data_IF_245238368901
#
_entry.id   IF_245238368901
#
_cell.length_a   1.000
_cell.length_b   1.000
_cell.length_c   1.000
_cell.angle_alpha   90.00
_cell.angle_beta   90.00
_cell.angle_gamma   90.00
#
_symmetry.space_group_name_H-M   'P 1'
#
loop_
_entity.id
_entity.type
_entity.pdbx_description
1 polymer ?
#
# COMPACT_ATOMS: atom_id res chain seq x y z
N UNK A 1 18.15 -33.01 -60.04
CA UNK A 1 18.66 -32.79 -58.64
C UNK A 1 17.83 -32.20 -57.69
N UNK A 2 17.13 -32.52 -57.27
CA UNK A 2 15.65 -32.35 -56.55
C UNK A 2 16.70 -31.52 -54.93
N UNK A 3 16.71 -30.22 -54.76
CA UNK A 3 17.05 -29.96 -53.64
C UNK A 3 16.05 -29.59 -52.47
N UNK A 4 15.81 -30.81 -51.40
CA UNK A 4 14.77 -30.36 -50.64
C UNK A 4 14.86 -28.88 -49.43
N UNK A 5 14.91 -27.82 -50.07
CA UNK A 5 14.46 -27.19 -48.32
C UNK A 5 13.94 -27.51 -47.78
N UNK A 6 14.35 -27.86 -46.27
CA UNK A 6 14.00 -27.68 -45.23
C UNK A 6 13.74 -26.65 -43.78
N UNK A 7 12.63 -26.11 -44.00
CA UNK A 7 12.48 -24.99 -43.13
C UNK A 7 12.89 -25.71 -41.63
N UNK A 8 13.97 -25.21 -40.98
CA UNK A 8 13.41 -25.27 -39.69
C UNK A 8 12.78 -23.70 -39.31
N UNK A 9 11.75 -24.36 -38.61
CA UNK A 9 11.06 -23.77 -37.37
C UNK A 9 11.47 -23.44 -36.11
N UNK A 10 12.06 -22.05 -35.69
CA UNK A 10 12.22 -22.00 -34.56
C UNK A 10 11.36 -21.72 -33.60
N UNK A 11 10.87 -22.94 -32.50
CA UNK A 11 9.98 -22.95 -31.57
C UNK A 11 10.74 -21.65 -30.73
N UNK A 12 10.08 -20.31 -30.52
CA UNK A 12 10.33 -19.95 -29.45
C UNK A 12 9.74 -19.91 -27.92
N UNK A 13 10.63 -21.11 -27.18
CA UNK A 13 9.99 -20.98 -25.83
C UNK A 13 9.43 -19.66 -24.94
N UNK A 14 8.59 -19.90 -24.78
CA UNK A 14 8.17 -18.38 -23.83
C UNK A 14 8.05 -19.01 -22.21
N UNK A 15 8.86 -18.80 -21.91
CA UNK A 15 9.56 -18.70 -20.77
C UNK A 15 8.57 -18.09 -19.75
N UNK A 16 7.29 -18.54 -18.87
CA UNK A 16 6.65 -18.02 -17.70
C UNK A 16 7.67 -18.08 -16.72
N UNK A 17 8.16 -17.24 -16.12
CA UNK A 17 8.63 -17.23 -14.91
C UNK A 17 7.36 -17.05 -14.04
N UNK A 18 6.73 -17.99 -12.42
CA UNK A 18 6.28 -17.54 -11.62
C UNK A 18 6.58 -16.04 -10.93
N UNK A 19 5.44 -15.00 -11.48
CA UNK A 19 5.77 -13.68 -10.42
C UNK A 19 5.60 -14.04 -9.19
N UNK A 20 6.92 -14.50 -8.12
CA UNK A 20 6.92 -14.56 -6.66
C UNK A 20 5.64 -13.48 -5.64
N UNK A 21 4.81 -14.19 -5.45
CA UNK A 21 3.81 -13.39 -4.72
C UNK A 21 4.67 -12.52 -3.13
N UNK A 22 4.67 -11.22 -2.91
CA UNK A 22 5.06 -10.59 -2.06
C UNK A 22 5.09 -11.82 -0.93
N UNK A 23 5.97 -12.15 -0.23
CA UNK A 23 6.27 -12.73 1.22
C UNK A 23 5.60 -12.17 2.18
N UNK A 24 5.09 -12.43 3.27
CA UNK A 24 4.46 -12.25 4.74
C UNK A 24 5.98 -12.14 5.42
N UNK A 25 5.53 -11.09 6.33
CA UNK A 25 6.51 -10.49 7.08
C UNK A 25 6.49 -11.05 8.27
N UNK A 26 7.84 -11.85 8.71
CA UNK A 26 7.84 -12.56 10.37
C UNK A 26 6.84 -11.68 11.41
N UNK A 27 5.73 -11.67 11.78
CA UNK A 27 5.49 -11.05 13.00
C UNK A 27 6.29 -10.93 14.42
N UNK A 28 7.50 -11.75 14.08
CA UNK A 28 8.20 -11.45 15.38
C UNK A 28 8.95 -10.30 14.83
N UNK A 29 8.95 -9.25 16.12
CA UNK A 29 9.62 -7.37 15.76
C UNK A 29 8.88 -6.77 15.30
N UNK A 30 7.72 -7.45 14.89
CA UNK A 30 6.50 -5.80 14.96
C UNK A 30 5.90 -5.18 16.14
N UNK A 31 5.77 -3.70 16.06
CA UNK A 31 5.75 -2.95 16.63
C UNK A 31 4.80 -1.88 16.06
N UNK A 32 3.54 -1.72 16.83
CA UNK A 32 2.61 -1.00 16.68
C UNK A 32 3.08 0.53 16.34
N UNK A 33 3.11 1.39 15.35
CA UNK A 33 3.07 2.56 15.01
C UNK A 33 1.83 3.16 15.07
N UNK A 34 1.60 4.03 16.31
CA UNK A 34 0.01 4.94 15.63
C UNK A 34 0.20 5.72 14.46
N UNK A 35 -0.89 5.46 13.39
CA UNK A 35 -0.52 7.04 12.54
C UNK A 35 -2.30 7.18 12.53
N UNK A 36 -2.93 8.01 13.30
CA UNK A 36 -4.00 8.90 13.70
C UNK A 36 -4.46 10.11 12.39
N UNK A 37 -5.25 9.64 11.82
CA UNK A 37 -5.82 10.48 10.75
C UNK A 37 -7.03 11.17 11.50
N UNK A 38 -7.08 12.23 11.63
CA UNK A 38 -8.29 13.17 12.07
C UNK A 38 -8.93 13.61 10.54
N UNK A 39 -10.29 13.73 10.07
CA UNK A 39 -10.68 14.30 9.15
C UNK A 39 -11.72 15.30 9.88
N UNK A 40 -10.75 16.72 9.38
CA UNK A 40 -11.54 18.07 9.64
C UNK A 40 -12.43 19.01 8.32
N UNK A 41 -12.24 17.85 7.26
CA UNK A 41 -13.54 18.46 6.25
C UNK A 41 -14.92 18.04 6.46
N UNK A 42 -15.31 18.01 4.93
CA UNK A 42 -16.60 17.49 4.69
C UNK A 42 -17.12 16.69 3.75
N UNK A 43 -15.71 15.96 3.15
CA UNK A 43 -15.88 14.60 2.45
C UNK A 43 -15.43 13.62 3.25
N UNK A 44 -15.80 12.38 3.01
CA UNK A 44 -15.59 11.12 3.60
C UNK A 44 -13.88 10.77 3.20
N UNK A 45 -13.04 10.73 4.29
CA UNK A 45 -11.51 10.31 3.99
C UNK A 45 -11.53 8.49 4.26
N UNK A 46 -10.57 8.20 2.83
CA UNK A 46 -10.68 6.71 2.56
C UNK A 46 -8.84 6.83 2.66
N UNK A 47 -8.62 5.72 3.27
CA UNK A 47 -7.07 5.32 3.60
C UNK A 47 -6.53 4.32 3.15
N UNK A 48 -5.85 4.08 2.44
CA UNK A 48 -5.12 2.39 1.83
C UNK A 48 -3.53 2.22 1.79
N UNK A 49 -3.58 1.04 1.52
CA UNK A 49 -1.88 0.09 1.45
C UNK A 49 -1.38 -0.05 0.12
N UNK A 50 -0.92 0.31 -0.53
CA UNK A 50 -0.10 -0.73 -1.40
C UNK A 50 0.24 -1.61 -1.00
N UNK A 51 -0.25 -3.07 -0.58
CA UNK A 51 0.96 -4.23 -0.56
C UNK A 51 1.57 -5.40 -1.62
N UNK A 52 1.22 -4.82 -3.07
CA UNK A 52 1.74 -5.14 -4.04
C UNK A 52 1.19 -4.20 -5.46
N UNK A 53 2.08 -3.98 -6.45
CA UNK A 53 2.04 -2.93 -7.34
C UNK A 53 0.64 -3.13 -8.23
N UNK A 54 -0.66 -3.58 -7.95
CA UNK A 54 -1.47 -3.53 -8.58
C UNK A 54 -2.78 -3.85 -7.55
N UNK A 55 -2.81 -3.98 -6.24
CA UNK A 55 -3.26 -4.54 -4.87
C UNK A 55 -3.26 -3.78 -3.50
N UNK A 56 -4.09 -2.78 -3.40
CA UNK A 56 -4.12 -2.34 -1.77
C UNK A 56 -5.33 -2.71 -1.16
N UNK A 57 -5.15 -2.94 0.46
CA UNK A 57 -5.83 -3.11 1.15
C UNK A 57 -6.04 -2.02 1.70
N UNK A 58 -7.51 -1.89 2.19
CA UNK A 58 -8.25 -0.54 3.12
C UNK A 58 -7.40 -0.37 4.79
N UNK A 59 -7.21 0.51 4.85
CA UNK A 59 -6.64 0.99 5.81
C UNK A 59 -7.35 1.82 7.06
N UNK A 60 -8.46 2.25 6.23
CA UNK A 60 -9.80 2.74 7.25
C UNK A 60 -10.35 3.93 6.02
N UNK A 61 -11.93 4.27 6.68
CA UNK A 61 -12.72 4.84 6.09
C UNK A 61 -13.22 6.02 7.04
N UNK A 62 -13.03 7.08 6.87
CA UNK A 62 -13.20 8.47 7.82
C UNK A 62 -14.06 9.48 8.09
N UNK A 63 -14.99 9.25 8.42
CA UNK A 63 -16.48 10.37 7.87
C UNK A 63 -16.18 11.82 8.78
N UNK A 64 -16.50 13.13 7.55
CA UNK A 64 -16.35 14.04 8.22
C UNK A 64 -16.32 14.31 9.88
N UNK A 65 -15.54 14.72 10.63
CA UNK A 65 -15.29 14.95 12.08
C UNK A 65 -14.73 14.10 12.94
N UNK A 66 -14.47 12.67 12.40
CA UNK A 66 -14.02 11.48 13.05
C UNK A 66 -12.62 11.38 12.89
N UNK A 67 -12.19 10.98 13.58
CA UNK A 67 -10.63 10.55 13.09
C UNK A 67 -11.04 8.62 13.18
N UNK A 68 -9.26 7.96 12.47
CA UNK A 68 -8.84 7.03 12.51
C UNK A 68 -8.28 6.27 12.98
N UNK A 69 -7.21 5.06 14.17
CA UNK A 69 -5.70 5.15 13.60
C UNK A 69 -5.60 4.11 12.64
N UNK A 70 -4.68 4.04 12.06
CA UNK A 70 -4.04 3.16 10.69
C UNK A 70 -3.77 1.49 11.79
N UNK A 71 -3.85 0.48 11.52
CA UNK A 71 -3.31 -0.50 11.80
C UNK A 71 -1.91 -1.01 10.88
N UNK A 72 -0.88 -0.04 10.96
CA UNK A 72 0.07 0.13 10.76
C UNK A 72 1.84 -0.61 11.72
N UNK A 73 1.72 -1.66 11.11
CA UNK A 73 3.18 -2.31 12.22
C UNK A 73 4.64 -1.63 11.24
N UNK A 74 5.36 -2.08 12.01
CA UNK A 74 7.08 -1.59 11.74
C UNK A 74 7.53 -2.45 11.83
N UNK A 75 8.14 -3.58 11.13
CA UNK A 75 9.13 -4.42 11.32
C UNK A 75 10.49 -3.97 11.70
N UNK A 76 11.20 -4.08 13.26
CA UNK A 76 12.44 -3.48 13.44
C UNK A 76 13.63 -4.19 13.20
N UNK A 77 13.04 -5.19 12.33
CA UNK A 77 14.36 -6.23 11.82
C UNK A 77 14.46 -5.73 10.28
N UNK A 78 13.75 -5.56 9.40
CA UNK A 78 13.60 -5.39 8.20
C UNK A 78 14.02 -3.69 7.56
N UNK A 79 13.26 -3.31 8.78
CA UNK A 79 12.64 -1.58 8.24
C UNK A 79 11.48 -1.17 7.34
N UNK A 80 10.95 -2.59 7.28
CA UNK A 80 9.77 -2.79 6.52
C UNK A 80 7.94 -2.19 7.21
N UNK A 81 7.01 -1.31 6.33
CA UNK A 81 5.85 -1.24 6.82
C UNK A 81 5.25 -2.35 6.74
N UNK A 82 3.97 -2.47 7.60
CA UNK A 82 3.44 -3.73 7.28
C UNK A 82 1.86 -3.41 7.68
N UNK A 83 0.93 -4.08 7.22
CA UNK A 83 -1.14 -3.99 7.60
C UNK A 83 -1.07 -5.78 7.43
N UNK A 84 -1.84 -5.65 8.62
CA UNK A 84 -2.28 -7.08 9.03
C UNK A 84 -3.85 -7.54 8.44
N UNK A 85 -3.45 -8.51 7.35
CA UNK A 85 -4.76 -9.12 7.11
C UNK A 85 -5.87 -9.74 7.69
N UNK A 86 -7.35 -10.23 7.76
CA UNK A 86 -8.19 -10.83 8.21
C UNK A 86 -7.57 -12.44 9.26
N UNK A 87 -6.78 -12.96 8.02
CA UNK A 87 -6.08 -14.02 8.77
C UNK A 87 -4.80 -13.66 9.98
N UNK A 88 -4.63 -12.47 10.25
CA UNK A 88 -2.89 -12.19 11.05
C UNK A 88 -1.71 -12.35 10.66
N UNK A 89 -1.90 -12.38 8.95
CA UNK A 89 -0.71 -12.58 8.41
C UNK A 89 -0.04 -10.77 8.18
N UNK A 90 1.21 -10.49 8.21
CA UNK A 90 1.48 -9.46 8.02
C UNK A 90 1.98 -9.11 6.55
N UNK A 91 1.42 -8.15 5.95
CA UNK A 91 1.58 -7.99 3.94
C UNK A 91 2.42 -7.00 4.67
N UNK A 92 3.88 -6.87 3.83
CA UNK A 92 4.55 -5.29 3.49
C UNK A 92 3.64 -4.82 3.14
N UNK A 93 3.87 -2.94 2.85
CA UNK A 93 3.67 -1.46 2.25
C UNK A 93 5.08 -1.63 1.35
N UNK A 94 4.51 -1.11 -0.04
CA UNK A 94 5.42 -0.69 -0.67
C UNK A 94 4.96 1.30 -0.65
N UNK A 95 3.41 1.04 -0.57
CA UNK A 95 3.60 2.11 -0.09
C UNK A 95 1.88 2.37 1.00
N UNK A 96 1.76 3.70 1.59
CA UNK A 96 0.27 3.91 1.75
C UNK A 96 -0.42 5.30 1.58
N UNK A 97 -1.08 5.71 1.21
CA UNK A 97 -2.03 7.11 1.24
C UNK A 97 -3.35 7.12 1.87
N UNK A 98 -3.74 8.45 1.84
CA UNK A 98 -5.40 8.91 2.20
C UNK A 98 -6.13 9.80 1.02
N UNK A 99 -7.02 9.80 0.69
CA UNK A 99 -7.67 10.43 -0.31
C UNK A 99 -9.01 10.65 -0.14
N UNK A 100 -9.78 11.37 -0.59
CA UNK A 100 -11.37 11.45 -0.90
C UNK A 100 -11.84 10.33 -1.43
N UNK A 101 -12.57 9.92 -0.42
CA UNK A 101 -13.54 8.39 -0.78
C UNK A 101 -14.13 8.46 -2.39
N UNK A 102 -14.14 7.65 -3.31
CA UNK A 102 -13.92 7.51 -4.38
C UNK A 102 -13.35 8.05 -5.83
N UNK A 103 -12.41 8.71 -4.91
CA UNK A 103 -11.51 9.79 -5.83
C UNK A 103 -9.86 9.39 -4.87
N UNK A 104 -9.69 8.36 -4.40
CA UNK A 104 -8.44 8.07 -3.59
C UNK A 104 -7.66 8.54 -3.97
N UNK A 105 -6.89 7.91 -5.02
CA UNK A 105 -5.69 7.87 -5.61
C UNK A 105 -5.71 9.04 -6.77
N UNK A 106 -6.43 10.01 -7.05
CA UNK A 106 -6.30 11.02 -7.72
C UNK A 106 -5.79 12.42 -6.75
N UNK A 107 -6.64 12.39 -5.32
CA UNK A 107 -6.48 13.36 -4.37
C UNK A 107 -5.68 12.35 -3.48
N UNK A 108 -4.57 11.81 -3.92
CA UNK A 108 -4.19 11.58 -2.48
C UNK A 108 -3.14 12.32 -1.92
N UNK A 109 -2.86 12.08 -0.38
CA UNK A 109 -2.20 12.17 0.23
C UNK A 109 -0.87 11.07 0.38
N UNK A 110 0.09 11.34 -0.07
CA UNK A 110 0.95 10.11 0.92
C UNK A 110 1.63 9.96 1.79
N UNK A 111 1.11 8.91 2.88
CA UNK A 111 1.81 8.92 3.87
C UNK A 111 3.06 8.84 4.03
N UNK A 112 4.04 9.90 4.45
CA UNK A 112 5.25 9.74 4.53
C UNK A 112 6.05 8.55 5.90
N UNK A 113 5.72 7.65 6.03
CA UNK A 113 5.81 6.83 6.98
C UNK A 113 7.40 6.41 7.61
N UNK A 114 8.83 6.63 6.97
CA UNK A 114 9.88 6.90 7.13
C UNK A 114 10.70 5.26 7.43
N UNK A 115 11.70 5.06 6.81
CA UNK A 115 11.98 3.84 7.03
C UNK A 115 12.89 3.55 8.25
N UNK A 116 13.95 4.45 8.87
CA UNK A 116 15.10 4.59 9.50
C UNK A 116 14.49 4.82 10.90
N UNK A 117 13.79 5.66 11.37
CA UNK A 117 13.36 6.44 12.05
C UNK A 117 11.97 6.63 12.30
N UNK A 118 11.15 5.28 12.17
CA UNK A 118 9.75 5.79 12.12
C UNK A 118 9.24 6.24 13.54
N UNK A 119 8.02 7.39 13.39
CA UNK A 119 7.73 7.66 14.59
C UNK A 119 5.88 7.54 14.47
N UNK A 120 5.62 7.52 15.60
CA UNK A 120 4.10 7.96 15.89
C UNK A 120 3.48 9.16 15.08
N UNK A 121 2.24 9.20 14.41
CA UNK A 121 1.76 10.57 13.55
C UNK A 121 0.87 10.77 13.94
N UNK A 122 0.41 11.85 14.19
CA UNK A 122 -0.79 12.31 14.11
C UNK A 122 -1.26 13.69 13.01
N UNK A 123 -2.25 13.38 12.29
CA UNK A 123 -2.31 13.79 10.84
C UNK A 123 -3.82 14.87 11.16
N UNK A 124 -4.40 16.11 10.71
CA UNK A 124 -5.67 16.65 10.63
C UNK A 124 -5.45 16.82 8.89
N UNK A 125 -6.33 16.03 7.91
CA UNK A 125 -7.02 15.99 7.35
C UNK A 125 -8.06 16.51 6.84
N UNK A 126 -7.76 17.12 5.46
CA UNK A 126 -9.09 17.52 4.92
C UNK A 126 -8.81 17.93 3.36
N UNK A 127 -10.00 17.97 2.28
CA UNK A 127 -10.11 18.03 1.01
C UNK A 127 -9.94 19.59 1.00
N UNK A 128 -9.14 19.97 0.13
CA UNK A 128 -8.27 21.26 -0.67
C UNK A 128 -8.00 21.16 -1.93
N UNK A 129 -8.92 22.16 -2.54
CA UNK A 129 -8.84 22.47 -4.06
C UNK A 129 -9.07 20.57 -4.55
N UNK A 130 -7.96 20.48 -5.81
CA UNK A 130 -8.23 19.45 -6.12
C UNK A 130 -7.88 17.69 -5.68
N UNK A 131 -7.42 18.07 -3.90
CA UNK A 131 -6.86 17.05 -3.65
C UNK A 131 -6.88 16.86 -1.77
N UNK A 132 -6.51 15.81 -0.86
CA UNK A 132 -6.12 16.09 -0.03
C UNK A 132 -5.14 16.99 0.70
N UNK A 133 -5.26 17.61 1.70
CA UNK A 133 -4.03 17.95 2.40
C UNK A 133 -4.37 17.49 4.17
N UNK A 134 -3.35 17.33 4.54
CA UNK A 134 -2.62 16.41 5.81
C UNK A 134 -1.83 17.55 6.57
N UNK A 135 -1.63 17.65 7.79
CA UNK A 135 -0.91 18.54 8.11
C UNK A 135 -0.85 18.08 9.76
#
# INVERSE_FOLDING_TARGET
MRSHLLLAGAACAVFMFPVAAAETVDPRGLVRLPVDVRNSGDAVIRCQAEIAHWFAADLASIEPGQQASLDLRYDTVSGAWATMNVHGEALPLERAWCGVEGRTYETRFDLDLGRDQPQARRLDCRAEGAGLTCR
#
